data_IF_938164739539
#
_entry.id   IF_938164739539
#
_cell.length_a   1.000
_cell.length_b   1.000
_cell.length_c   1.000
_cell.angle_alpha   90.00
_cell.angle_beta   90.00
_cell.angle_gamma   90.00
#
_symmetry.space_group_name_H-M   'P 1'
#
loop_
_entity.id
_entity.type
_entity.pdbx_description
1 polymer ?
#
# COMPACT_ATOMS: atom_id res chain seq x y z
N UNK A 1 13.02 10.51 -4.30
CA UNK A 1 12.53 10.75 -3.04
C UNK A 1 11.43 9.39 -3.03
N UNK A 2 11.38 8.59 -1.18
CA UNK A 2 10.46 7.62 -1.41
C UNK A 2 8.99 8.39 -0.33
N UNK A 3 8.46 8.16 -1.36
CA UNK A 3 6.67 9.04 -0.74
C UNK A 3 6.38 8.37 -0.40
N UNK A 4 5.76 8.47 0.94
CA UNK A 4 4.73 7.62 1.94
C UNK A 4 3.65 6.77 1.36
N UNK A 5 3.65 7.60 0.09
CA UNK A 5 2.20 7.10 -0.48
C UNK A 5 2.46 5.87 -0.93
N UNK A 6 3.97 5.59 -1.67
CA UNK A 6 4.48 4.86 -2.64
C UNK A 6 4.71 3.43 -1.70
N UNK A 7 4.62 3.37 -0.40
CA UNK A 7 4.86 2.63 0.81
C UNK A 7 3.60 2.11 0.72
N UNK A 8 2.07 2.61 1.55
CA UNK A 8 1.18 2.53 1.48
C UNK A 8 0.46 1.97 0.68
N UNK A 9 0.87 2.25 -1.22
CA UNK A 9 0.64 1.61 -2.30
C UNK A 9 1.10 -0.24 -2.39
N UNK A 10 2.00 -0.42 -2.18
CA UNK A 10 2.28 -1.72 -2.16
C UNK A 10 1.61 -2.53 -1.11
N UNK A 11 1.51 -1.95 -0.16
CA UNK A 11 0.74 -2.50 1.06
C UNK A 11 -0.76 -2.74 1.09
N UNK A 12 -1.25 -2.15 -0.01
CA UNK A 12 -2.66 -2.09 -0.56
C UNK A 12 -2.24 -3.10 -1.87
N UNK A 13 -1.71 -2.83 -2.47
CA UNK A 13 -1.56 -3.65 -4.13
C UNK A 13 -1.21 -5.20 -4.49
N UNK A 14 -0.29 -5.23 -2.99
CA UNK A 14 0.59 -6.74 -3.30
C UNK A 14 0.30 -7.52 -2.09
N UNK A 15 0.28 -8.95 -1.82
CA UNK A 15 0.40 -9.96 -1.47
C UNK A 15 1.46 -10.37 -1.03
N UNK A 16 2.58 -10.28 -2.49
CA UNK A 16 3.99 -10.53 -2.70
C UNK A 16 4.48 -9.79 -3.19
N UNK A 17 5.77 -9.26 -3.25
CA UNK A 17 6.33 -8.60 -4.52
C UNK A 17 7.71 -9.18 -4.19
N UNK A 18 8.48 -9.06 -5.60
CA UNK A 18 9.95 -9.29 -5.74
C UNK A 18 10.79 -8.48 -5.03
N UNK A 19 12.03 -8.64 -4.66
CA UNK A 19 12.74 -7.54 -3.42
C UNK A 19 13.37 -7.31 -4.94
N UNK A 20 13.75 -7.43 -6.35
CA UNK A 20 14.13 -6.61 -7.21
C UNK A 20 13.37 -5.35 -8.09
N UNK A 21 11.91 -6.10 -7.78
CA UNK A 21 10.73 -5.25 -8.35
C UNK A 21 10.79 -3.88 -7.51
N UNK A 22 10.79 -4.24 -6.07
CA UNK A 22 10.79 -2.92 -5.23
C UNK A 22 11.85 -1.94 -5.01
N UNK A 23 13.02 -2.81 -5.21
CA UNK A 23 14.27 -1.87 -5.86
C UNK A 23 13.86 -0.72 -7.01
N UNK A 24 13.45 -1.29 -8.06
CA UNK A 24 13.16 -0.67 -9.05
C UNK A 24 12.11 0.50 -9.28
N UNK A 25 10.95 0.01 -8.04
CA UNK A 25 10.15 0.66 -7.71
C UNK A 25 10.12 1.62 -6.69
N UNK A 26 11.29 1.53 -5.63
CA UNK A 26 11.63 2.83 -4.89
C UNK A 26 13.28 3.63 -5.67
N UNK A 27 13.60 2.91 -6.41
CA UNK A 27 15.36 3.36 -6.62
C UNK A 27 15.87 3.48 -6.01
N UNK A 28 15.70 2.97 -5.00
CA UNK A 28 16.61 2.81 -3.83
C UNK A 28 17.49 1.32 -3.57
N UNK A 29 19.00 1.24 -2.89
CA UNK A 29 19.60 0.15 -2.37
C UNK A 29 19.15 -0.56 -1.49
N UNK A 30 19.37 -1.88 -1.67
CA UNK A 30 19.08 -2.95 -1.42
C UNK A 30 19.39 -3.15 0.52
N UNK A 31 19.99 -2.10 0.85
CA UNK A 31 20.37 -1.92 2.40
C UNK A 31 19.09 -1.30 3.05
N UNK A 32 18.87 -0.04 2.23
CA UNK A 32 17.79 0.82 2.74
C UNK A 32 16.34 0.25 2.44
N UNK A 33 16.41 -0.79 1.25
CA UNK A 33 14.95 -1.46 1.32
C UNK A 33 15.23 -2.73 2.48
N UNK A 34 16.00 -3.17 3.16
CA UNK A 34 15.72 -4.05 3.99
C UNK A 34 15.42 -3.16 5.30
N UNK A 35 15.80 -1.98 5.47
CA UNK A 35 15.56 -0.79 6.31
C UNK A 35 13.80 -0.86 6.27
N UNK A 36 13.69 -0.32 5.45
CA UNK A 36 11.86 -0.06 4.92
C UNK A 36 11.31 -0.97 5.71
N UNK A 37 11.54 -2.41 4.83
CA UNK A 37 10.86 -3.77 5.30
C UNK A 37 10.74 -4.20 6.41
N UNK A 38 11.97 -4.15 7.53
CA UNK A 38 11.60 -3.58 9.18
C UNK A 38 10.99 -2.78 9.55
N UNK A 39 11.67 -1.58 9.24
CA UNK A 39 10.33 -0.45 10.27
C UNK A 39 8.81 -0.78 9.67
N UNK A 40 8.49 -1.52 8.55
CA UNK A 40 7.16 -1.72 8.17
C UNK A 40 6.88 -3.02 8.51
N UNK A 41 7.65 -3.86 9.23
CA UNK A 41 7.48 -5.46 9.79
C UNK A 41 6.65 -6.18 8.50
N UNK A 42 7.38 -5.64 7.48
CA UNK A 42 7.49 -6.83 5.94
C UNK A 42 8.21 -7.81 6.52
N UNK A 43 7.33 -8.89 5.79
CA UNK A 43 8.43 -10.36 5.91
C UNK A 43 8.93 -10.54 5.02
N UNK A 44 10.07 -11.17 4.89
CA UNK A 44 11.39 -11.21 3.30
C UNK A 44 11.25 -12.90 3.96
N UNK A 45 10.87 -13.52 2.68
CA UNK A 45 10.97 -14.64 2.42
C UNK A 45 12.82 -15.00 2.61
N UNK A 46 12.40 -16.62 3.40
CA UNK A 46 14.00 -17.20 3.37
C UNK A 46 14.72 -17.44 2.21
N UNK A 47 14.47 -17.51 1.21
CA UNK A 47 15.15 -16.79 -0.08
C UNK A 47 15.67 -15.60 -0.64
N UNK A 48 14.73 -14.41 0.32
CA UNK A 48 15.42 -13.31 -0.17
C UNK A 48 15.04 -12.79 -1.37
N UNK A 49 13.89 -13.36 -1.98
CA UNK A 49 13.63 -13.42 -3.08
C UNK A 49 12.57 -12.38 -3.31
N UNK A 50 11.74 -12.69 -2.11
CA UNK A 50 10.06 -11.93 -2.14
C UNK A 50 9.91 -11.42 -0.96
N UNK A 51 9.37 -10.16 -0.88
CA UNK A 51 9.00 -9.52 -0.10
C UNK A 51 7.00 -9.43 0.14
N UNK A 52 6.58 -9.99 1.35
CA UNK A 52 5.55 -9.72 1.94
C UNK A 52 5.24 -8.51 2.80
N UNK A 53 4.53 -7.69 2.20
CA UNK A 53 3.72 -6.47 2.84
C UNK A 53 3.26 -6.90 3.37
N UNK A 54 3.15 -6.69 4.70
CA UNK A 54 2.17 -6.66 5.84
C UNK A 54 0.87 -5.59 5.54
N UNK A 55 0.05 -6.24 4.75
CA UNK A 55 -1.50 -5.80 4.52
C UNK A 55 -2.17 -5.50 5.46
N UNK A 56 -2.94 -4.54 5.68
CA UNK A 56 -3.64 -3.64 6.18
C UNK A 56 -5.23 -4.20 6.17
N UNK A 57 -5.31 -5.51 6.07
CA UNK A 57 -7.04 -5.66 5.67
C UNK A 57 -7.93 -5.13 6.14
N UNK A 58 -7.45 -4.22 7.28
CA UNK A 58 -8.69 -3.04 8.07
C UNK A 58 -9.11 -1.92 6.88
N UNK A 59 -8.78 -2.03 5.68
CA UNK A 59 -9.47 -1.13 4.43
C UNK A 59 -10.64 -1.70 4.48
N UNK A 60 -12.01 -1.02 5.88
CA UNK A 60 -13.08 -1.01 5.36
C UNK A 60 -13.35 -0.03 4.00
N UNK A 61 -13.68 -0.50 2.79
CA UNK A 61 -14.13 0.23 1.75
C UNK A 61 -15.04 1.26 1.99
N UNK A 62 -15.32 2.51 1.87
CA UNK A 62 -15.82 2.92 2.33
C UNK A 62 -16.73 3.24 0.65
N UNK A 63 -17.28 2.52 0.37
CA UNK A 63 -18.22 2.17 -0.61
C UNK A 63 -19.78 2.67 -0.11
N UNK A 64 -20.51 2.30 0.82
CA UNK A 64 -21.60 2.95 1.18
C UNK A 64 -22.02 3.95 1.67
N UNK A 65 -21.06 4.24 2.76
CA UNK A 65 -20.94 5.61 3.52
C UNK A 65 -20.81 6.73 2.80
N UNK A 66 -20.19 6.45 1.69
CA UNK A 66 -19.49 7.79 0.21
C UNK A 66 -20.33 8.36 -0.79
N UNK A 67 -21.13 6.36 -1.08
CA UNK A 67 -21.75 6.47 -2.44
C UNK A 67 -23.15 7.59 -1.30
N UNK A 68 -23.94 7.61 -0.11
CA UNK A 68 -24.66 8.07 0.34
C UNK A 68 -24.73 9.51 0.50
N UNK A 69 -23.19 9.51 1.32
CA UNK A 69 -23.13 11.11 0.84
C UNK A 69 -22.65 11.60 -0.81
N UNK A 70 -22.94 11.20 -1.65
CA UNK A 70 -22.98 11.83 -2.62
C UNK A 70 -24.18 11.62 -3.13
N UNK A 71 -25.08 10.57 -2.97
CA UNK A 71 -26.68 11.37 -3.04
C UNK A 71 -27.26 11.98 -2.58
N UNK A 72 -26.95 12.62 -1.17
CA UNK A 72 -27.15 13.27 -0.54
C UNK A 72 -26.90 14.75 -0.81
N UNK A 73 -26.02 14.56 -1.22
CA UNK A 73 -25.55 16.25 -1.95
C UNK A 73 -25.65 16.63 -3.42
N UNK A 74 -26.12 15.67 -4.50
CA UNK A 74 -26.94 15.68 -5.82
C UNK A 74 -28.05 16.03 -5.24
N UNK A 75 -28.99 15.13 -4.46
CA UNK A 75 -30.04 15.54 -4.04
C UNK A 75 -30.65 17.29 -3.03
N UNK A 76 -29.40 17.79 -2.86
CA UNK A 76 -29.69 19.19 -2.38
C UNK A 76 -29.56 20.11 -3.24
N UNK A 77 -28.14 19.43 -4.21
CA UNK A 77 -27.87 20.64 -5.28
C UNK A 77 -29.04 20.68 -6.45
N UNK A 78 -29.78 19.43 -6.37
CA UNK A 78 -31.22 19.68 -7.43
C UNK A 78 -32.16 20.02 -6.64
N UNK A 79 -32.32 20.56 -5.88
CA UNK A 79 -33.33 21.47 -4.92
C UNK A 79 -33.25 23.13 -5.27
#
# INVERSE_FOLDING_TARGET
RVTIQNVELIELAYKSISFDDLQKFFGLNANMIKQICNDRAWQIDSGGIYVLPKRNDNISAPSNTNLTKLVELVCFLER
#
